data_IF_524438689420
#
_entry.id   IF_524438689420
#
_cell.length_a   1.000
_cell.length_b   1.000
_cell.length_c   1.000
_cell.angle_alpha   90.00
_cell.angle_beta   90.00
_cell.angle_gamma   90.00
#
_symmetry.space_group_name_H-M   'P 1'
#
loop_
_entity.id
_entity.type
_entity.pdbx_description
1 polymer ?
#
# COMPACT_ATOMS: atom_id res chain seq x y z
N UNK A 1 -1.69 -16.03 -31.65
CA UNK A 1 -1.40 -16.53 -30.44
C UNK A 1 0.12 -16.50 -30.51
N UNK A 2 1.35 -16.08 -30.06
CA UNK A 2 2.76 -16.52 -29.64
C UNK A 2 2.63 -17.50 -28.59
N UNK A 3 3.29 -19.06 -29.33
CA UNK A 3 3.61 -19.80 -28.37
C UNK A 3 4.33 -19.57 -27.12
N UNK A 4 5.32 -18.82 -27.12
CA UNK A 4 6.07 -18.14 -26.00
C UNK A 4 5.80 -17.46 -25.04
N UNK A 5 4.77 -16.87 -25.19
CA UNK A 5 3.53 -16.23 -24.90
C UNK A 5 3.37 -16.82 -23.46
N UNK A 6 4.35 -16.94 -22.52
CA UNK A 6 3.12 -16.80 -20.60
C UNK A 6 2.31 -15.93 -20.29
N UNK A 7 1.20 -16.01 -19.60
CA UNK A 7 0.71 -14.60 -19.12
C UNK A 7 1.03 -14.80 -17.12
N UNK A 8 1.07 -13.74 -17.16
CA UNK A 8 1.53 -13.26 -15.37
C UNK A 8 0.58 -14.17 -14.76
N UNK A 9 -0.09 -14.13 -14.67
CA UNK A 9 -1.23 -15.38 -14.11
C UNK A 9 -1.19 -16.55 -13.83
N UNK A 10 -0.42 -17.13 -14.86
CA UNK A 10 0.24 -18.39 -14.90
C UNK A 10 1.24 -18.52 -14.20
N UNK A 11 2.40 -17.93 -14.38
CA UNK A 11 3.07 -17.67 -13.81
C UNK A 11 3.41 -17.87 -12.17
N UNK A 12 2.23 -17.07 -11.77
CA UNK A 12 1.97 -16.78 -10.25
C UNK A 12 1.13 -17.81 -9.81
N UNK A 13 0.50 -18.59 -10.85
CA UNK A 13 -0.02 -19.84 -9.80
C UNK A 13 0.87 -21.08 -9.88
N UNK A 14 1.53 -20.88 -10.35
CA UNK A 14 3.00 -21.73 -10.22
C UNK A 14 3.87 -21.69 -8.88
N UNK A 15 4.25 -20.14 -8.77
CA UNK A 15 5.39 -19.62 -8.06
C UNK A 15 4.77 -19.45 -6.67
N UNK A 16 3.18 -19.60 -6.87
CA UNK A 16 2.49 -19.30 -5.47
C UNK A 16 2.57 -17.76 -4.69
N UNK A 17 2.37 -16.48 -5.44
CA UNK A 17 2.87 -15.37 -5.25
C UNK A 17 1.95 -14.88 -5.35
N UNK A 18 0.93 -14.15 -4.36
CA UNK A 18 0.19 -12.88 -5.25
C UNK A 18 0.89 -11.48 -5.73
N UNK A 19 0.01 -11.46 -6.45
CA UNK A 19 -0.04 -10.20 -7.71
C UNK A 19 0.92 -8.98 -7.24
N UNK A 20 2.21 -8.44 -7.43
CA UNK A 20 3.06 -7.38 -7.16
C UNK A 20 2.59 -6.23 -6.84
N UNK A 21 1.18 -5.94 -6.87
CA UNK A 21 0.75 -4.27 -7.26
C UNK A 21 -0.32 -4.47 -5.31
N UNK A 22 -0.41 -5.93 -4.95
CA UNK A 22 -0.82 -5.96 -3.47
C UNK A 22 0.20 -6.07 -2.77
N UNK A 23 1.44 -6.73 -3.08
CA UNK A 23 2.56 -6.59 -2.35
C UNK A 23 3.06 -5.10 -1.71
N UNK A 24 3.01 -4.44 -3.20
CA UNK A 24 3.37 -3.18 -2.99
C UNK A 24 2.41 -2.11 -2.24
N UNK A 25 1.32 -2.52 -2.19
CA UNK A 25 0.41 -1.52 -1.32
C UNK A 25 0.50 -2.46 0.15
N UNK A 26 0.53 -3.34 0.26
CA UNK A 26 1.19 -3.68 1.85
C UNK A 26 2.27 -3.08 2.51
N UNK A 27 3.19 -2.89 1.16
CA UNK A 27 4.51 -1.87 2.02
C UNK A 27 4.46 -0.92 2.12
N UNK A 28 3.67 -0.09 0.97
CA UNK A 28 3.38 1.06 1.11
C UNK A 28 2.68 1.49 2.82
N UNK A 29 1.61 0.62 3.17
CA UNK A 29 0.50 0.84 4.30
C UNK A 29 1.39 0.54 5.34
N UNK A 30 2.21 -0.85 5.28
CA UNK A 30 3.01 -0.98 6.77
C UNK A 30 3.92 0.08 7.08
N UNK A 31 4.98 1.24 6.01
CA UNK A 31 5.62 2.33 6.40
C UNK A 31 4.96 3.05 6.67
N UNK A 32 3.37 3.65 6.05
CA UNK A 32 2.22 4.12 6.85
C UNK A 32 1.96 3.94 8.12
N UNK A 33 1.42 2.89 8.28
CA UNK A 33 1.00 2.88 10.11
C UNK A 33 2.48 2.64 10.35
N UNK A 34 3.84 3.11 10.59
CA UNK A 34 4.80 3.02 11.22
C UNK A 34 4.66 4.64 11.20
N UNK A 35 4.67 5.96 10.28
CA UNK A 35 4.92 6.66 10.46
C UNK A 35 3.91 7.32 11.35
N UNK A 36 2.58 7.03 11.30
CA UNK A 36 1.42 7.32 11.51
C UNK A 36 1.67 7.45 13.70
N UNK A 37 2.28 6.39 13.68
CA UNK A 37 2.30 5.80 15.31
C UNK A 37 3.34 6.62 16.18
N UNK A 38 4.11 7.60 15.03
CA UNK A 38 5.54 8.15 15.56
C UNK A 38 4.63 9.45 16.41
N UNK A 39 5.72 10.14 17.19
CA UNK A 39 4.82 11.37 17.80
C UNK A 39 4.81 12.37 16.58
N UNK A 40 4.04 13.10 16.57
CA UNK A 40 3.42 14.83 15.84
C UNK A 40 4.74 14.90 15.43
N UNK A 41 5.57 15.82 16.27
CA UNK A 41 6.62 16.57 16.23
C UNK A 41 8.05 15.73 15.84
N UNK A 42 8.13 14.29 15.18
CA UNK A 42 8.84 13.33 14.72
C UNK A 42 8.97 14.20 13.35
N UNK A 43 10.55 13.57 12.71
CA UNK A 43 10.33 14.02 11.46
C UNK A 43 9.48 13.86 10.47
N UNK A 44 9.58 12.69 10.20
CA UNK A 44 8.84 11.81 9.83
C UNK A 44 7.55 11.66 9.80
N UNK A 45 6.86 11.92 10.48
CA UNK A 45 5.59 12.58 10.75
C UNK A 45 5.27 13.68 9.73
N UNK A 46 5.89 14.81 10.48
CA UNK A 46 6.01 16.12 9.67
C UNK A 46 6.07 16.15 8.49
N UNK A 47 7.06 15.48 8.18
CA UNK A 47 7.01 15.13 6.58
C UNK A 47 6.42 14.55 5.63
N UNK A 48 5.33 13.44 6.46
CA UNK A 48 4.33 12.77 5.72
C UNK A 48 3.09 14.16 6.00
N UNK A 49 3.13 14.94 7.37
CA UNK A 49 2.02 15.91 7.19
C UNK A 49 2.16 17.08 6.37
N UNK A 50 3.24 17.34 5.71
CA UNK A 50 3.54 18.55 5.24
C UNK A 50 3.11 18.81 3.51
N UNK A 51 2.19 19.39 3.53
CA UNK A 51 2.01 19.58 2.02
C UNK A 51 2.92 21.43 1.61
N UNK A 52 3.25 21.14 0.58
CA UNK A 52 4.50 22.04 -0.27
C UNK A 52 3.21 23.44 -0.71
N UNK A 53 3.76 24.80 -0.25
CA UNK A 53 2.81 25.75 -0.77
C UNK A 53 2.78 25.84 -2.91
N UNK A 54 1.84 26.49 -2.84
CA UNK A 54 1.32 26.40 -4.26
C UNK A 54 0.22 25.76 -5.03
N UNK A 55 -0.52 26.45 -6.08
CA UNK A 55 -1.03 25.51 -6.87
C UNK A 55 -0.92 23.91 -7.66
N UNK A 56 -1.48 23.46 -8.22
CA UNK A 56 -1.26 22.32 -8.85
C UNK A 56 -1.61 22.21 -10.18
N UNK A 57 -0.49 22.16 -11.14
CA UNK A 57 -0.40 22.13 -12.38
C UNK A 57 -1.78 22.07 -13.00
N UNK A 58 -2.58 22.31 -14.07
CA UNK A 58 -3.82 21.79 -14.97
C UNK A 58 -3.80 21.05 -15.22
N UNK A 59 -4.55 19.74 -15.73
CA UNK A 59 -3.99 18.81 -16.46
C UNK A 59 -3.50 17.19 -15.87
N UNK A 60 -2.90 16.64 -15.92
CA UNK A 60 -2.27 15.70 -15.47
C UNK A 60 -0.93 15.73 -14.53
N UNK A 61 -1.09 16.32 -13.17
CA UNK A 61 0.02 16.40 -12.46
C UNK A 61 0.25 14.96 -11.69
N UNK A 62 1.51 15.37 -11.17
CA UNK A 62 2.13 13.77 -10.84
C UNK A 62 1.25 13.45 -9.52
N UNK A 63 1.30 12.13 -9.35
CA UNK A 63 0.35 11.17 -8.18
C UNK A 63 0.99 11.78 -7.34
N UNK A 64 0.34 12.50 -5.92
CA UNK A 64 1.14 12.33 -4.51
C UNK A 64 1.21 10.78 -3.97
N UNK A 65 2.46 10.61 -3.52
CA UNK A 65 2.25 9.86 -1.94
C UNK A 65 1.04 9.63 -1.16
N UNK A 66 0.47 10.60 -0.83
CA UNK A 66 -0.67 10.31 -0.18
C UNK A 66 -1.58 10.16 -0.59
N UNK A 67 -2.28 10.57 -2.31
CA UNK A 67 -3.30 10.34 -2.79
C UNK A 67 -3.27 8.66 -3.09
N UNK A 68 -1.83 8.14 -3.08
CA UNK A 68 -1.70 6.67 -3.43
C UNK A 68 -2.28 5.82 -2.13
N UNK A 69 -2.12 6.73 -1.17
CA UNK A 69 -2.11 6.11 0.97
C UNK A 69 -3.26 5.79 1.10
N UNK A 70 -4.43 6.73 0.75
CA UNK A 70 -5.71 7.15 1.04
C UNK A 70 -6.55 6.17 -0.58
N UNK A 71 -6.16 6.09 -1.18
CA UNK A 71 -6.50 4.77 -1.90
C UNK A 71 -6.41 3.82 -1.69
N UNK A 72 -4.96 3.52 -1.27
CA UNK A 72 -4.59 2.19 -0.56
C UNK A 72 -5.12 1.34 0.55
N UNK A 73 -5.73 3.00 1.63
CA UNK A 73 -6.43 2.43 2.78
C UNK A 73 -7.87 2.45 1.92
N UNK A 74 -8.29 3.17 1.37
CA UNK A 74 -10.29 2.84 0.83
C UNK A 74 -9.85 1.06 0.50
N UNK A 75 -9.03 1.06 -0.50
CA UNK A 75 -9.04 -0.77 -1.43
C UNK A 75 -9.03 -1.58 0.25
N UNK A 76 -8.60 -1.37 1.08
CA UNK A 76 -8.69 -2.36 2.35
C UNK A 76 -9.49 -2.39 3.42
N UNK A 77 -10.13 -1.18 3.21
CA UNK A 77 -11.38 -0.73 3.89
C UNK A 77 -10.70 -0.14 5.52
N UNK A 78 -9.51 0.47 5.42
CA UNK A 78 -8.81 1.16 6.50
C UNK A 78 -8.98 2.71 6.36
N UNK A 79 -8.57 3.24 7.88
CA UNK A 79 -8.71 3.93 8.37
C UNK A 79 -7.00 4.75 8.40
N UNK A 80 -6.78 5.90 9.01
CA UNK A 80 -5.58 6.21 9.69
C UNK A 80 -5.51 5.18 11.18
N UNK A 81 -6.78 5.71 11.80
CA UNK A 81 -7.14 5.22 13.13
C UNK A 81 -6.91 4.04 13.38
N UNK A 82 -6.86 3.24 12.38
CA UNK A 82 -6.72 1.64 12.34
C UNK A 82 -5.24 1.10 12.41
N UNK A 83 -4.54 2.23 12.53
CA UNK A 83 -3.06 1.92 12.46
C UNK A 83 -2.52 2.06 13.55
N UNK A 84 -3.31 2.50 14.95
CA UNK A 84 -2.83 2.42 16.12
C UNK A 84 -2.71 0.94 17.35
N UNK A 85 -4.03 0.22 16.51
CA UNK A 85 -4.13 -1.18 16.88
C UNK A 85 -2.97 -1.73 15.86
N UNK A 86 -1.87 -2.33 16.00
CA UNK A 86 -0.99 -2.99 15.75
C UNK A 86 -1.04 -4.23 15.20
N UNK A 87 -2.09 -5.00 15.59
CA UNK A 87 -3.02 -6.37 15.51
C UNK A 87 -3.70 -6.59 14.40
N UNK A 88 -4.76 -5.38 14.44
CA UNK A 88 -5.91 -5.05 13.67
C UNK A 88 -4.79 -4.78 13.03
N UNK A 89 -3.95 -3.45 12.56
CA UNK A 89 -3.15 -2.99 11.60
C UNK A 89 -2.83 -3.82 10.25
N UNK A 90 -2.21 -4.97 11.37
CA UNK A 90 -1.03 -6.17 10.28
C UNK A 90 -1.97 -7.44 9.79
N UNK A 91 -3.27 -7.22 10.14
CA UNK A 91 -4.36 -8.12 9.71
C UNK A 91 -4.95 -7.73 8.36
N UNK A 92 -5.24 -6.56 8.45
CA UNK A 92 -6.34 -5.35 7.42
C UNK A 92 -4.89 -5.44 6.14
N UNK A 93 -3.82 -4.86 6.59
CA UNK A 93 -2.99 -4.51 5.27
C UNK A 93 -2.19 -5.69 4.89
N UNK A 94 -1.97 -7.15 5.69
CA UNK A 94 -1.21 -8.06 5.02
C UNK A 94 -1.96 -8.44 4.05
N UNK A 95 -0.96 -8.43 2.91
CA UNK A 95 -1.28 -9.68 1.21
C UNK A 95 -0.79 -11.03 1.83
N UNK A 96 -1.67 -12.13 2.04
CA UNK A 96 -0.93 -13.49 1.77
C UNK A 96 -0.92 -13.58 0.29
N UNK A 97 0.82 -14.17 0.30
CA UNK A 97 0.48 -15.35 -0.86
C UNK A 97 -0.04 -16.83 -0.94
N UNK A 98 -0.82 -17.31 -1.77
CA UNK A 98 -1.49 -18.45 -1.99
C UNK A 98 -1.14 -19.55 -1.18
N UNK A 99 0.74 -19.63 -1.14
CA UNK A 99 0.99 -20.63 -0.44
C UNK A 99 0.70 -20.98 0.89
N UNK A 100 0.45 -19.47 1.85
CA UNK A 100 0.30 -19.16 2.91
C UNK A 100 -1.30 -19.29 3.78
N UNK A 101 -2.54 -19.14 2.48
CA UNK A 101 -4.06 -19.43 2.85
C UNK A 101 -3.79 -20.85 3.33
N UNK A 102 -3.78 -21.00 4.40
CA UNK A 102 -4.45 -22.52 4.98
C UNK A 102 -5.88 -22.91 4.87
N UNK A 103 -6.20 -24.16 4.51
CA UNK A 103 -7.51 -24.85 4.25
C UNK A 103 -8.55 -24.24 5.85
#
# INVERSE_FOLDING_TARGET
MDPDRVRNEDVRAVVKTAPIQLKMREQRLRWYGHVNRRPEDHPTRLSLDFEAPGNRPRGAPRKRWKDVIKRDLADVGATADDAFDRMRWRQITRTADPATARD
#
